data_IF_869220773432
#
_entry.id   IF_869220773432
#
_cell.length_a   1.000
_cell.length_b   1.000
_cell.length_c   1.000
_cell.angle_alpha   90.00
_cell.angle_beta   90.00
_cell.angle_gamma   90.00
#
_symmetry.space_group_name_H-M   'P 1'
#
loop_
_entity.id
_entity.type
_entity.pdbx_description
1 polymer ?
#
# COMPACT_ATOMS: atom_id res chain seq x y z
N UNK A 1 8.42 4.62 -7.70
CA UNK A 1 9.18 5.29 -8.64
C UNK A 1 8.03 6.38 -9.56
N UNK A 2 7.64 5.84 -10.23
CA UNK A 2 6.86 6.86 -11.05
C UNK A 2 5.60 7.24 -10.04
N UNK A 3 4.75 6.09 -9.37
CA UNK A 3 3.91 6.55 -8.83
C UNK A 3 4.23 7.29 -7.79
N UNK A 4 5.33 7.34 -6.76
CA UNK A 4 5.95 8.04 -6.01
C UNK A 4 6.22 9.76 -6.34
N UNK A 5 6.98 9.67 -7.83
CA UNK A 5 6.90 11.22 -8.41
C UNK A 5 5.70 11.92 -8.76
N UNK A 6 4.76 11.34 -9.64
CA UNK A 6 3.32 11.78 -9.62
C UNK A 6 2.45 12.37 -8.72
N UNK A 7 2.61 11.19 -7.22
CA UNK A 7 1.74 11.48 -5.86
C UNK A 7 2.56 13.13 -5.45
N UNK A 8 3.87 13.09 -5.08
CA UNK A 8 4.69 14.24 -4.73
C UNK A 8 4.25 15.57 -5.47
N UNK A 9 4.27 15.24 -7.06
CA UNK A 9 3.90 16.48 -8.21
C UNK A 9 2.38 16.87 -7.43
N UNK A 10 1.50 16.13 -7.85
CA UNK A 10 0.13 16.70 -7.64
C UNK A 10 0.11 16.98 -6.41
N UNK A 11 0.45 16.40 -5.27
CA UNK A 11 0.53 17.24 -3.75
C UNK A 11 0.92 18.56 -3.63
N UNK A 12 2.32 18.45 -4.47
CA UNK A 12 2.28 20.27 -4.29
C UNK A 12 1.24 21.27 -4.71
N UNK A 13 1.38 20.78 -6.42
CA UNK A 13 0.48 21.42 -7.70
C UNK A 13 -0.93 21.52 -6.69
N UNK A 14 -2.33 20.79 -6.17
CA UNK A 14 -2.86 20.98 -6.12
C UNK A 14 -3.34 21.18 -4.31
N UNK A 15 -2.73 20.96 -3.57
CA UNK A 15 -2.53 21.44 -2.43
C UNK A 15 -3.01 22.74 -1.69
N UNK A 16 -2.11 23.83 -2.28
CA UNK A 16 -2.37 24.87 -2.44
C UNK A 16 -3.56 25.35 -2.78
N UNK A 17 -3.66 25.33 -4.39
CA UNK A 17 -4.93 26.28 -4.93
C UNK A 17 -6.28 25.60 -4.77
N UNK A 18 -6.36 24.25 -4.64
CA UNK A 18 -7.72 23.28 -4.19
C UNK A 18 -7.56 22.70 -2.65
N UNK A 19 -6.80 22.65 -2.01
CA UNK A 19 -7.17 21.96 -0.87
C UNK A 19 -7.15 20.20 -1.28
N UNK A 20 -6.50 19.71 -1.81
CA UNK A 20 -6.43 18.47 -2.40
C UNK A 20 -5.31 17.54 -1.78
N UNK A 21 -5.58 16.29 -0.95
CA UNK A 21 -4.00 15.70 -0.24
C UNK A 21 -4.19 14.34 -1.39
N UNK A 22 -3.05 14.39 -1.95
CA UNK A 22 -2.34 13.25 -2.68
C UNK A 22 -1.25 12.41 -2.22
N UNK A 23 -1.77 10.91 -1.65
CA UNK A 23 -0.91 10.27 -0.78
C UNK A 23 -1.03 8.84 -1.61
N UNK A 24 0.04 7.98 -1.40
CA UNK A 24 0.16 6.90 -2.19
C UNK A 24 0.28 5.98 -0.57
N UNK A 25 -0.11 4.82 -0.88
CA UNK A 25 0.10 3.42 0.18
C UNK A 25 0.84 2.70 -0.53
N UNK A 26 1.85 2.43 -0.21
CA UNK A 26 2.72 0.92 -0.77
C UNK A 26 2.52 -0.32 -0.13
N UNK A 27 1.65 -1.30 -0.13
CA UNK A 27 1.43 -2.52 0.40
C UNK A 27 3.09 -3.48 0.37
N UNK A 28 2.69 -3.99 1.30
CA UNK A 28 3.86 -5.00 1.38
C UNK A 28 3.21 -6.33 0.84
N UNK A 29 3.22 -7.66 0.79
CA UNK A 29 2.68 -8.76 0.42
C UNK A 29 1.45 -8.94 1.39
N UNK A 30 0.08 -9.15 0.73
CA UNK A 30 -0.94 -9.02 1.59
C UNK A 30 -1.81 -9.91 0.88
N UNK A 31 -2.30 -10.81 1.75
CA UNK A 31 -2.88 -12.32 1.59
C UNK A 31 -4.01 -12.20 1.10
N UNK A 32 -4.67 -12.91 0.02
CA UNK A 32 -6.30 -13.27 0.18
C UNK A 32 -6.68 -12.29 -1.74
N UNK A 33 -4.90 -11.97 -2.24
CA UNK A 33 -5.28 -10.72 -3.12
C UNK A 33 -5.13 -11.29 -4.23
N UNK A 34 -5.08 -10.90 -5.67
CA UNK A 34 -5.27 -11.52 -6.66
C UNK A 34 -3.39 -11.33 -6.91
N UNK A 35 -2.90 -9.69 -6.76
CA UNK A 35 -1.26 -10.04 -6.78
C UNK A 35 -0.68 -10.99 -5.94
N UNK A 36 -1.03 -11.13 -4.80
CA UNK A 36 -0.34 -12.27 -3.74
C UNK A 36 -0.33 -13.91 -4.66
N UNK A 37 -1.90 -14.29 -5.54
CA UNK A 37 -1.92 -14.85 -5.37
C UNK A 37 -1.73 -15.78 -7.07
N UNK A 38 -1.27 -14.29 -7.84
CA UNK A 38 -0.42 -14.48 -9.15
C UNK A 38 0.85 -14.25 -9.00
N UNK A 39 1.73 -14.06 -8.03
CA UNK A 39 2.88 -13.95 -8.29
C UNK A 39 3.35 -14.86 -7.43
N UNK A 40 2.53 -15.43 -5.85
CA UNK A 40 3.35 -16.57 -5.33
C UNK A 40 2.93 -18.22 -5.41
N UNK A 41 3.46 -18.91 -6.30
CA UNK A 41 3.05 -20.03 -5.88
C UNK A 41 3.23 -20.75 -4.63
N UNK A 42 2.40 -21.56 -4.37
CA UNK A 42 2.37 -22.48 -3.45
C UNK A 42 3.35 -22.87 -2.05
N UNK A 43 4.78 -23.16 -2.99
CA UNK A 43 5.82 -23.51 -2.48
C UNK A 43 6.64 -22.30 -1.97
N UNK A 44 6.19 -21.34 -2.39
CA UNK A 44 6.88 -19.40 -1.95
C UNK A 44 6.32 -19.27 -0.93
N UNK A 45 4.98 -19.39 -0.61
CA UNK A 45 3.98 -18.83 0.51
C UNK A 45 5.03 -19.12 1.64
N UNK A 46 6.01 -20.43 2.24
CA UNK A 46 6.81 -20.27 3.28
C UNK A 46 8.20 -19.13 3.33
N UNK A 47 8.40 -18.47 1.86
CA UNK A 47 9.89 -17.80 1.60
C UNK A 47 9.10 -16.50 2.19
N UNK A 48 8.19 -16.45 1.66
CA UNK A 48 7.60 -14.86 2.30
C UNK A 48 7.16 -14.90 3.55
N UNK A 49 6.64 -15.11 4.55
CA UNK A 49 6.95 -15.24 6.07
C UNK A 49 8.03 -15.15 6.54
N UNK A 50 9.34 -15.63 6.37
CA UNK A 50 10.68 -16.08 6.27
C UNK A 50 11.23 -14.38 6.31
N UNK A 51 10.78 -13.55 4.81
CA UNK A 51 11.54 -12.40 4.43
C UNK A 51 11.01 -11.57 5.22
N UNK A 52 9.89 -11.59 5.77
CA UNK A 52 8.84 -10.13 6.53
C UNK A 52 9.62 -10.14 7.88
N UNK A 53 9.61 -8.80 8.50
CA UNK A 53 10.44 -9.04 9.43
C UNK A 53 9.30 -9.02 10.71
N UNK A 54 7.83 -9.23 10.26
CA UNK A 54 6.88 -9.59 10.91
C UNK A 54 6.62 -10.83 11.13
N UNK A 55 7.17 -11.70 10.20
CA UNK A 55 7.06 -13.25 10.08
C UNK A 55 5.13 -13.21 9.86
N UNK A 56 4.50 -12.35 9.12
CA UNK A 56 3.37 -12.75 8.54
C UNK A 56 2.98 -12.11 7.59
N UNK A 57 1.93 -12.17 6.58
CA UNK A 57 1.27 -11.56 5.45
C UNK A 57 0.55 -10.34 6.11
N UNK A 58 0.41 -9.01 5.29
CA UNK A 58 -0.51 -8.38 6.06
C UNK A 58 -2.09 -8.71 5.23
N UNK A 59 -3.21 -7.70 6.04
CA UNK A 59 -4.10 -8.00 5.42
C UNK A 59 -4.90 -7.26 4.90
N UNK A 60 -5.92 -7.35 3.68
CA UNK A 60 -7.07 -6.43 3.47
C UNK A 60 -6.86 -5.02 4.28
N UNK A 61 -7.37 -5.70 5.59
CA UNK A 61 -7.99 -4.58 6.78
C UNK A 61 -6.84 -3.24 7.27
N UNK A 62 -5.20 -4.28 7.13
CA UNK A 62 -4.40 -3.56 7.14
C UNK A 62 -4.07 -2.04 6.36
N UNK A 63 -4.68 -2.22 4.55
CA UNK A 63 -4.91 -1.15 3.73
C UNK A 63 -5.91 -0.38 4.02
N UNK A 64 -7.04 -0.91 4.26
CA UNK A 64 -7.74 -0.27 4.39
C UNK A 64 -8.23 0.72 5.65
N UNK A 65 -7.30 0.63 6.92
CA UNK A 65 -7.37 1.25 8.07
C UNK A 65 -6.49 2.91 7.39
N UNK A 66 -5.45 2.24 6.63
CA UNK A 66 -4.25 3.00 6.40
C UNK A 66 -5.08 4.48 5.09
N UNK A 67 -5.63 3.48 4.70
CA UNK A 67 -6.87 4.56 3.46
C UNK A 67 -7.50 5.22 4.32
N UNK A 68 -8.29 4.78 5.06
CA UNK A 68 -9.06 5.38 5.91
C UNK A 68 -8.32 6.70 6.60
N UNK A 69 -7.61 6.59 7.13
CA UNK A 69 -6.37 7.12 8.09
C UNK A 69 -6.31 8.62 6.86
N UNK A 70 -5.64 8.43 5.45
CA UNK A 70 -5.51 9.28 4.67
C UNK A 70 -6.68 9.98 4.46
N UNK A 71 -7.97 8.93 4.16
CA UNK A 71 -8.91 10.14 3.79
C UNK A 71 -9.97 10.64 4.69
N UNK A 72 -9.26 10.97 5.88
CA UNK A 72 -10.50 11.52 7.05
C UNK A 72 -9.20 12.31 7.35
N UNK A 73 -10.09 13.42 8.10
CA UNK A 73 -9.41 14.48 8.89
C UNK A 73 -8.91 14.06 10.33
N UNK A 74 -8.69 13.09 10.39
CA UNK A 74 -8.45 12.46 11.85
C UNK A 74 -6.74 12.64 12.40
#
# INVERSE_FOLDING_TARGET
AAVDSITRSLALEWGTDYDIRVNGIAPGPIGGTPGMSKLAPEEMKGQFKESIPLYKLGEKWDIAMAALYLASDA
#
